data_IF_125949733576
#
_entry.id   IF_125949733576
#
_cell.length_a   1.000
_cell.length_b   1.000
_cell.length_c   1.000
_cell.angle_alpha   90.00
_cell.angle_beta   90.00
_cell.angle_gamma   90.00
#
_symmetry.space_group_name_H-M   'P 1'
#
loop_
_entity.id
_entity.type
_entity.pdbx_description
1 polymer ?
#
# COMPACT_ATOMS: atom_id res chain seq x y z
N UNK A 1 -10.15 8.71 -3.08
CA UNK A 1 -10.06 8.10 -3.86
C UNK A 1 -9.30 6.54 -3.45
N UNK A 2 -8.29 6.91 -4.33
CA UNK A 2 -6.96 5.93 -4.31
C UNK A 2 -6.21 5.86 -3.35
N UNK A 3 -6.19 6.62 -2.41
CA UNK A 3 -5.50 6.17 -0.82
C UNK A 3 -6.49 5.43 -0.14
N UNK A 4 -7.62 5.03 -0.25
CA UNK A 4 -8.75 4.40 0.28
C UNK A 4 -8.86 2.48 -0.17
N UNK A 5 -8.57 2.53 -1.76
CA UNK A 5 -8.04 1.17 -2.36
C UNK A 5 -6.48 1.03 -1.97
N UNK A 6 -5.90 1.71 -2.30
CA UNK A 6 -4.48 1.37 -1.59
C UNK A 6 -3.96 0.81 -0.34
N UNK A 7 -5.30 1.62 0.82
CA UNK A 7 -5.05 0.55 2.16
C UNK A 7 -5.74 -0.06 2.67
N UNK A 8 -7.18 -0.54 1.93
CA UNK A 8 -7.82 -1.34 2.49
C UNK A 8 -8.24 -2.50 1.27
N UNK A 9 -7.63 -2.24 0.29
CA UNK A 9 -8.17 -3.29 -1.04
C UNK A 9 -7.30 -3.60 -1.54
N UNK A 10 -6.16 -2.93 -2.01
CA UNK A 10 -4.89 -3.09 -2.97
C UNK A 10 -3.64 -2.79 -2.47
N UNK A 11 -3.28 -3.27 -1.32
CA UNK A 11 -1.82 -3.46 -1.11
C UNK A 11 -0.56 -2.92 -2.27
N UNK A 12 -1.03 -3.60 -2.85
CA UNK A 12 -0.06 -3.64 -4.30
C UNK A 12 0.00 -2.04 -4.91
N UNK A 13 -0.96 -1.14 -4.83
CA UNK A 13 -0.74 0.30 -5.18
C UNK A 13 -0.24 0.93 -4.35
N UNK A 14 -0.41 0.95 -3.29
CA UNK A 14 -0.50 1.68 -2.13
C UNK A 14 1.20 2.30 -1.91
N UNK A 15 2.26 2.35 -2.02
CA UNK A 15 3.74 2.58 -2.62
C UNK A 15 3.67 3.63 -3.67
N UNK A 16 2.95 3.20 -4.69
CA UNK A 16 3.07 4.41 -5.97
C UNK A 16 1.85 5.45 -5.40
N UNK A 17 1.03 5.46 -4.80
CA UNK A 17 -0.28 6.17 -4.22
C UNK A 17 0.61 7.18 -3.30
N UNK A 18 1.38 6.86 -2.06
CA UNK A 18 1.80 7.19 -1.21
C UNK A 18 2.67 8.23 -2.07
N UNK A 19 3.58 8.01 -2.69
CA UNK A 19 4.59 8.41 -3.92
C UNK A 19 3.70 10.01 -4.22
N UNK A 20 3.09 9.42 -4.87
CA UNK A 20 2.75 10.48 -5.79
C UNK A 20 1.61 11.51 -5.17
N UNK A 21 0.73 10.88 -3.92
CA UNK A 21 0.26 11.97 -2.97
C UNK A 21 1.08 12.87 -2.52
N UNK A 22 2.73 12.90 -2.14
CA UNK A 22 3.89 13.87 -1.84
C UNK A 22 3.59 14.81 -2.67
N UNK A 23 3.53 14.43 -4.41
CA UNK A 23 3.99 15.16 -5.52
C UNK A 23 2.99 15.96 -6.19
N UNK A 24 1.43 15.90 -5.21
CA UNK A 24 0.25 16.02 -6.17
C UNK A 24 0.35 17.31 -6.43
N UNK A 25 0.77 18.10 -6.48
CA UNK A 25 0.93 19.76 -6.57
C UNK A 25 1.80 20.08 -7.98
N UNK A 26 2.73 18.68 -8.40
CA UNK A 26 3.46 18.78 -9.60
C UNK A 26 2.61 19.05 -10.76
N UNK A 27 2.02 19.30 -11.65
CA UNK A 27 1.58 18.65 -12.89
C UNK A 27 2.02 17.95 -13.79
N UNK A 28 4.01 17.44 -13.54
CA UNK A 28 4.28 16.32 -13.87
C UNK A 28 3.98 15.31 -13.37
N UNK A 29 3.61 14.81 -12.52
CA UNK A 29 3.26 13.47 -12.29
C UNK A 29 1.58 12.92 -12.47
N UNK A 30 1.15 13.68 -13.25
CA UNK A 30 -0.09 12.89 -13.75
C UNK A 30 0.43 11.73 -14.75
N UNK A 31 1.22 11.23 -15.52
CA UNK A 31 1.98 9.97 -15.85
C UNK A 31 1.52 8.39 -15.07
N UNK A 32 1.94 9.26 -13.65
CA UNK A 32 2.15 8.54 -12.37
C UNK A 32 0.75 7.56 -12.56
N UNK A 33 -0.36 9.15 -11.91
CA UNK A 33 -1.91 9.00 -11.64
C UNK A 33 -2.42 7.68 -13.20
N UNK A 34 -1.83 8.42 -14.19
CA UNK A 34 -2.60 7.83 -15.41
C UNK A 34 -2.27 5.78 -15.11
N UNK A 35 -0.67 5.53 -14.75
CA UNK A 35 -0.72 4.53 -14.62
C UNK A 35 -0.89 3.53 -13.67
N UNK A 36 -1.71 3.99 -12.80
CA UNK A 36 -2.75 3.57 -11.49
C UNK A 36 -3.49 3.64 -12.46
N UNK A 37 -4.30 4.31 -12.83
CA UNK A 37 -5.43 4.28 -13.53
C UNK A 37 -5.66 2.82 -14.28
N UNK A 38 -4.56 3.04 -15.37
CA UNK A 38 -4.54 1.72 -16.35
C UNK A 38 -4.23 0.21 -15.35
N UNK A 39 -3.76 0.43 -14.24
CA UNK A 39 -3.38 -1.01 -13.68
C UNK A 39 -4.50 -1.43 -13.13
N UNK A 40 -5.41 -0.43 -12.57
CA UNK A 40 -6.83 -0.58 -12.02
C UNK A 40 -7.59 -1.25 -12.89
N UNK A 41 -8.10 -0.63 -14.30
CA UNK A 41 -8.76 -1.19 -15.05
C UNK A 41 -8.63 -2.42 -15.34
N UNK A 42 -7.09 -3.12 -15.83
CA UNK A 42 -6.18 -4.58 -16.21
C UNK A 42 -6.46 -5.26 -15.01
N UNK A 43 -6.49 -4.61 -14.03
CA UNK A 43 -7.06 -5.57 -12.64
C UNK A 43 -8.40 -5.89 -12.33
N UNK A 44 -9.27 -5.21 -12.67
CA UNK A 44 -10.50 -4.97 -11.86
C UNK A 44 -11.06 -6.50 -11.18
N UNK A 45 -10.77 -7.38 -12.20
CA UNK A 45 -11.73 -9.14 -12.80
C UNK A 45 -10.59 -9.46 -11.56
N UNK A 46 -9.54 -9.26 -10.66
CA UNK A 46 -8.96 -9.85 -9.86
C UNK A 46 -9.26 -9.18 -8.28
N UNK A 47 -9.53 -10.61 -7.65
CA UNK A 47 -10.03 -10.19 -6.32
C UNK A 47 -9.18 -10.62 -5.12
N UNK A 48 -9.38 -10.48 -4.11
CA UNK A 48 -8.93 -11.37 -2.40
C UNK A 48 -10.22 -12.75 -2.93
N UNK A 49 -9.29 -14.05 -2.57
CA UNK A 49 -10.72 -14.59 -2.63
C UNK A 49 -10.04 -15.49 -0.99
N UNK A 50 -11.16 -15.15 0.16
CA UNK A 50 -11.11 -15.78 1.15
C UNK A 50 -12.04 -16.92 1.30
N UNK A 51 -11.10 -18.21 1.54
CA UNK A 51 -12.17 -19.70 1.58
C UNK A 51 -12.28 -19.56 2.93
N UNK A 52 -13.67 -19.96 2.99
CA UNK A 52 -14.57 -19.58 4.09
C UNK A 52 -14.24 -20.73 5.36
N UNK A 53 -13.42 -21.95 4.54
CA UNK A 53 -13.25 -22.73 6.18
C UNK A 53 -11.42 -22.38 6.22
N UNK A 54 -11.12 -21.40 5.86
CA UNK A 54 -9.36 -21.07 6.61
C UNK A 54 -9.38 -20.73 7.82
N UNK A 55 -8.54 -21.63 8.97
CA UNK A 55 -8.60 -21.25 10.05
C UNK A 55 -8.50 -19.74 10.20
N UNK A 56 -9.24 -18.68 10.79
CA UNK A 56 -9.45 -17.22 11.64
C UNK A 56 -8.02 -16.70 11.90
N UNK A 57 -7.30 -17.33 11.58
CA UNK A 57 -5.82 -17.10 12.60
C UNK A 57 -5.27 -15.54 11.43
N UNK A 58 -5.48 -14.02 12.59
CA UNK A 58 -5.29 -13.04 12.23
C UNK A 58 -3.73 -12.84 12.02
N UNK A 59 -2.79 -12.75 11.46
CA UNK A 59 -1.52 -12.49 11.62
C UNK A 59 -0.84 -10.91 10.56
N UNK A 60 -0.71 -10.31 11.75
CA UNK A 60 0.00 -9.60 11.72
C UNK A 60 1.95 -9.33 11.44
N UNK A 61 2.32 -8.42 10.30
CA UNK A 61 3.85 -8.46 10.21
C UNK A 61 4.07 -6.88 10.57
N UNK A 62 5.01 -6.71 11.25
CA UNK A 62 5.54 -5.34 11.11
C UNK A 62 7.00 -5.60 10.28
N UNK A 63 7.62 -4.54 9.40
CA UNK A 63 8.74 -4.56 8.96
C UNK A 63 8.91 -3.00 9.16
N UNK A 64 10.36 -2.97 9.80
CA UNK A 64 10.99 -1.82 9.77
C UNK A 64 11.89 -1.90 8.68
N UNK A 65 12.11 -0.29 7.87
CA UNK A 65 12.62 -0.28 6.69
C UNK A 65 13.39 1.17 7.14
N UNK A 66 14.71 0.77 7.74
CA UNK A 66 15.81 2.20 7.53
C UNK A 66 15.87 2.80 6.66
N UNK A 67 16.18 4.12 5.96
CA UNK A 67 16.89 4.46 4.93
C UNK A 67 16.29 4.20 3.16
N UNK A 68 14.88 3.79 3.25
CA UNK A 68 14.43 3.72 2.27
C UNK A 68 14.17 4.65 0.95
N UNK A 69 14.38 6.03 1.56
CA UNK A 69 14.50 6.95 0.70
C UNK A 69 15.51 7.80 0.89
N UNK A 70 16.49 7.53 -0.21
CA UNK A 70 17.56 8.72 -0.04
C UNK A 70 17.26 10.18 0.05
N UNK A 71 16.01 10.78 -0.04
CA UNK A 71 15.69 12.10 -0.14
C UNK A 71 15.15 12.33 1.21
N UNK A 72 14.89 10.97 2.18
CA UNK A 72 14.00 11.14 3.76
C UNK A 72 14.61 10.04 4.63
N UNK A 73 15.58 11.05 5.30
CA UNK A 73 16.00 10.23 6.72
C UNK A 73 15.03 9.24 7.50
N UNK A 74 13.94 9.00 7.28
CA UNK A 74 12.74 8.96 8.27
C UNK A 74 12.75 7.40 8.28
N UNK A 75 12.72 6.45 9.19
CA UNK A 75 12.57 5.38 9.12
C UNK A 75 11.20 4.57 8.91
N UNK A 76 10.57 4.13 7.73
CA UNK A 76 9.19 3.50 7.41
C UNK A 76 8.90 2.57 8.13
N UNK A 77 7.87 2.77 9.04
CA UNK A 77 7.64 1.65 9.73
C UNK A 77 5.90 1.20 8.78
N UNK A 78 6.33 -0.42 7.98
CA UNK A 78 4.81 -0.80 7.63
C UNK A 78 4.21 -2.09 8.26
N UNK A 79 3.41 -2.26 8.18
CA UNK A 79 2.36 -2.70 9.30
C UNK A 79 1.32 -3.55 7.97
N UNK A 80 1.10 -4.98 8.21
CA UNK A 80 0.30 -5.87 6.87
C UNK A 80 -0.25 -6.90 7.95
N UNK A 81 -1.73 -7.27 7.75
CA UNK A 81 -2.22 -8.07 8.16
C UNK A 81 -3.26 -8.47 7.50
N UNK A 82 -2.74 -10.28 7.92
CA UNK A 82 -3.65 -11.22 6.96
C UNK A 82 -4.38 -11.75 7.78
N UNK A 83 -5.73 -11.90 6.79
CA UNK A 83 -6.58 -13.21 7.21
C UNK A 83 -7.09 -14.10 6.74
N UNK A 84 -6.59 -15.21 7.26
CA UNK A 84 -6.64 -16.57 6.62
C UNK A 84 -5.94 -16.11 5.38
N UNK A 85 -4.82 -16.09 5.83
CA UNK A 85 -3.71 -15.92 4.66
C UNK A 85 -3.76 -14.71 3.47
N UNK A 86 -4.78 -13.74 3.73
CA UNK A 86 -4.95 -13.06 2.40
C UNK A 86 -4.83 -11.51 3.15
N UNK A 87 -4.22 -11.21 2.39
CA UNK A 87 -3.79 -9.32 3.12
C UNK A 87 -5.03 -8.17 2.89
N UNK A 88 -5.39 -7.65 4.19
CA UNK A 88 -6.64 -7.19 4.24
C UNK A 88 -6.22 -5.72 4.79
N UNK A 89 -5.23 -5.56 5.08
CA UNK A 89 -5.30 -4.37 5.59
C UNK A 89 -3.35 -4.02 5.43
N UNK A 90 -3.03 -2.96 4.89
CA UNK A 90 -1.40 -2.32 5.03
C UNK A 90 -1.53 -1.05 5.95
N UNK A 91 -1.15 -0.29 6.67
CA UNK A 91 -0.73 0.52 7.03
C UNK A 91 0.90 1.04 7.20
N UNK A 92 1.21 2.05 6.61
CA UNK A 92 2.80 2.66 6.90
C UNK A 92 2.72 3.67 7.70
N UNK A 93 3.84 3.72 8.40
CA UNK A 93 4.00 5.24 9.25
C UNK A 93 5.91 5.68 9.02
N UNK A 94 5.28 6.88 8.70
CA UNK A 94 6.88 7.24 8.77
C UNK A 94 6.99 7.92 9.70
N UNK A 95 7.95 7.55 10.78
CA UNK A 95 8.19 7.84 11.86
C UNK A 95 9.80 8.42 12.11
N UNK A 96 10.06 10.06 12.49
CA UNK A 96 11.17 10.05 12.78
C UNK A 96 11.99 9.87 13.58
N UNK A 97 12.86 9.19 13.35
CA UNK A 97 14.12 8.73 14.32
C UNK A 97 14.58 10.07 15.02
N UNK A 98 14.68 9.97 16.37
CA UNK A 98 15.16 10.84 16.86
C UNK A 98 16.24 11.07 17.01
#
# INVERSE_FOLDING_TARGET
ALMYLAHYTRPDIAFAVDLLARYSSMKSHWVGVKNIYIYLQGTKDLGLFYQKNQERTMVGYCNDGHLSDPHDVRSQTGFVFLHGGTAFSTCRKSVIDI
#
